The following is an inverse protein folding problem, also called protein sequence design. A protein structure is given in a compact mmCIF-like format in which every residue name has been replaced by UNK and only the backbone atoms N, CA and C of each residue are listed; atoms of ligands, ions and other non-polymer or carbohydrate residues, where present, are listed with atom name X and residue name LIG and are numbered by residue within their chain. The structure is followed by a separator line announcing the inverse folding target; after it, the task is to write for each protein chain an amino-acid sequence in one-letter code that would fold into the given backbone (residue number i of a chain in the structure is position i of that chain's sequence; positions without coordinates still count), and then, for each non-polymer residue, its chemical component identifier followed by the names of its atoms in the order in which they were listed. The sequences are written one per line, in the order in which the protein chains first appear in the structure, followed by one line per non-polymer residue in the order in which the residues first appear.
data_IF_455574312085
#
_entry.id   IF_455574312085
#
_cell.length_a   1.000
_cell.length_b   1.000
_cell.length_c   1.000
_cell.angle_alpha   90.00
_cell.angle_beta   90.00
_cell.angle_gamma   90.00
#
_symmetry.space_group_name_H-M   'P 1'
#
loop_
_entity.id
_entity.type
_entity.pdbx_description
1 polymer ?
#
# COMPACT_ATOMS: atom_id res chain seq x y z
N UNK A 1 8.34 21.58 -10.05
CA UNK A 1 9.89 22.08 -9.86
C UNK A 1 9.56 22.28 -8.31
N UNK A 2 9.04 23.63 -7.79
CA UNK A 2 9.03 23.47 -6.09
C UNK A 2 7.88 22.07 -5.74
N UNK A 3 7.58 22.34 -5.85
CA UNK A 3 6.43 20.95 -5.16
C UNK A 3 6.95 19.43 -5.66
N UNK A 4 7.95 19.61 -6.72
CA UNK A 4 8.53 17.98 -6.27
C UNK A 4 9.66 17.68 -6.04
N UNK A 5 10.25 19.05 -5.14
CA UNK A 5 11.69 19.09 -4.50
C UNK A 5 11.47 19.01 -3.36
N UNK A 6 10.37 19.61 -2.71
CA UNK A 6 9.55 18.99 -1.12
C UNK A 6 9.19 17.60 -0.95
N UNK A 7 8.70 16.96 -1.98
CA UNK A 7 8.31 15.48 -1.85
C UNK A 7 9.26 15.17 -1.69
N UNK A 8 10.32 15.26 -2.32
CA UNK A 8 12.15 14.32 -1.77
C UNK A 8 12.85 14.57 -0.97
N UNK A 9 12.76 16.04 -0.58
CA UNK A 9 12.93 16.40 0.38
C UNK A 9 12.59 15.82 1.75
N UNK A 10 11.31 15.62 2.01
CA UNK A 10 10.56 15.12 3.19
C UNK A 10 10.63 13.84 2.63
N UNK A 11 10.75 12.67 2.19
CA UNK A 11 10.86 11.42 1.68
C UNK A 11 12.71 11.11 2.55
N UNK A 12 13.25 11.85 1.71
CA UNK A 12 14.90 11.69 2.54
C UNK A 12 15.22 11.64 4.12
N UNK A 13 14.29 13.08 4.41
CA UNK A 13 14.04 13.55 5.80
C UNK A 13 13.81 11.98 6.72
N UNK A 14 12.42 12.13 6.53
CA UNK A 14 11.56 10.85 6.70
C UNK A 14 12.22 9.14 6.66
N UNK A 15 12.82 9.03 5.79
CA UNK A 15 13.27 7.48 5.61
C UNK A 15 14.64 7.19 5.50
N UNK A 16 15.22 8.40 5.46
CA UNK A 16 17.03 7.89 5.57
C UNK A 16 17.28 8.59 7.15
N UNK A 17 16.60 9.31 7.75
CA UNK A 17 16.92 10.01 8.67
C UNK A 17 17.71 11.35 8.90
N UNK A 18 17.40 12.40 7.92
CA UNK A 18 18.16 12.91 7.78
C UNK A 18 17.63 14.47 8.25
N UNK A 19 18.58 15.15 8.15
CA UNK A 19 18.63 16.61 8.53
C UNK A 19 18.32 17.23 7.00
N UNK A 20 17.41 18.88 7.14
CA UNK A 20 17.08 18.94 5.61
C UNK A 20 17.91 19.52 4.57
N UNK A 21 19.25 20.02 5.62
CA UNK A 21 20.39 20.54 4.99
C UNK A 21 20.77 19.33 4.13
N UNK A 22 21.24 18.00 4.75
CA UNK A 22 21.67 16.68 3.67
C UNK A 22 20.78 15.91 2.91
N UNK A 23 19.59 16.37 3.37
CA UNK A 23 18.31 15.97 2.28
C UNK A 23 18.45 17.00 1.09
N UNK A 24 18.59 18.35 0.99
CA UNK A 24 18.73 19.40 0.19
C UNK A 24 19.83 18.77 -0.92
N UNK A 25 20.99 18.68 -0.10
CA UNK A 25 22.29 18.23 -0.82
C UNK A 25 22.11 17.14 -1.91
N UNK A 26 21.56 16.00 -1.27
CA UNK A 26 21.25 14.88 -2.28
C UNK A 26 20.27 15.06 -3.37
N UNK A 27 18.80 15.84 -2.86
CA UNK A 27 18.05 16.48 -3.80
C UNK A 27 18.84 17.29 -5.17
N UNK A 28 20.05 18.18 -4.60
CA UNK A 28 20.34 18.78 -5.49
C UNK A 28 21.57 18.28 -6.55
N UNK A 29 22.12 17.33 -6.26
CA UNK A 29 22.93 16.34 -6.67
C UNK A 29 21.91 15.37 -7.85
N UNK A 30 20.31 15.28 -7.71
CA UNK A 30 19.66 15.05 -8.56
C UNK A 30 19.33 13.65 -8.41
N UNK A 31 18.78 13.04 -6.58
CA UNK A 31 19.03 12.08 -6.21
C UNK A 31 17.29 12.74 -5.90
N UNK A 32 16.60 11.25 -6.64
CA UNK A 32 14.73 11.60 -6.53
C UNK A 32 14.19 10.50 -5.98
N UNK A 33 14.55 9.66 -5.53
CA UNK A 33 14.47 7.88 -4.93
C UNK A 33 15.24 6.98 -3.91
N UNK A 34 14.63 6.56 -3.05
CA UNK A 34 15.76 5.83 -2.20
C UNK A 34 16.25 4.62 -3.09
N UNK A 35 15.88 3.94 -4.24
CA UNK A 35 16.51 3.05 -4.86
C UNK A 35 17.87 4.04 -6.03
N UNK A 36 17.96 4.94 -6.10
CA UNK A 36 18.81 5.75 -6.25
C UNK A 36 20.15 5.35 -5.18
N UNK A 37 19.58 5.66 -4.16
CA UNK A 37 20.31 5.55 -3.01
C UNK A 37 20.72 4.36 -2.43
N UNK A 38 19.93 3.91 -2.99
CA UNK A 38 20.48 2.11 -2.47
C UNK A 38 21.66 1.72 -3.53
N UNK A 39 21.08 1.84 -5.03
CA UNK A 39 21.78 1.09 -5.62
C UNK A 39 22.64 1.59 -6.41
N UNK A 40 22.86 3.04 -6.40
CA UNK A 40 24.27 4.02 -7.31
C UNK A 40 25.53 3.39 -6.65
N UNK A 41 27.08 2.82 -7.72
CA UNK A 41 27.47 2.79 -7.12
C UNK A 41 28.16 3.86 -5.93
N UNK A 42 29.05 3.36 -5.02
CA UNK A 42 29.39 4.20 -3.94
C UNK A 42 30.66 5.56 -4.05
N UNK A 43 31.23 4.87 -5.83
CA UNK A 43 32.18 6.05 -6.38
C UNK A 43 31.47 7.15 -7.10
N UNK A 44 30.34 6.95 -7.38
CA UNK A 44 29.30 7.98 -7.89
C UNK A 44 29.03 9.07 -6.52
N UNK A 45 29.04 7.94 -5.61
CA UNK A 45 28.20 9.39 -4.65
C UNK A 45 29.82 10.09 -3.57
N UNK A 46 30.64 9.48 -3.61
CA UNK A 46 32.13 9.50 -2.88
C UNK A 46 32.21 11.38 -3.69
N UNK A 47 31.64 11.07 -5.16
CA UNK A 47 32.05 12.92 -5.83
C UNK A 47 31.34 13.78 -4.94
N UNK A 48 30.43 13.62 -4.00
CA UNK A 48 29.65 14.37 -3.25
C UNK A 48 30.28 14.93 -2.32
N UNK A 49 30.43 16.29 -1.99
CA UNK A 49 31.42 16.91 -0.85
C UNK A 49 30.01 16.53 0.43
N UNK A 50 30.99 16.28 1.12
CA UNK A 50 30.36 15.93 2.52
C UNK A 50 29.84 14.55 2.56
N UNK A 51 29.83 13.24 1.41
CA UNK A 51 29.88 12.02 1.54
C UNK A 51 31.41 11.23 1.92
N UNK A 52 31.23 10.93 3.22
CA UNK A 52 32.78 9.69 3.00
C UNK A 52 31.70 8.26 2.88
N UNK A 53 32.52 7.36 2.86
CA UNK A 53 32.15 6.00 2.42
C UNK A 53 31.69 5.58 3.78
N UNK A 54 31.61 5.56 4.71
CA UNK A 54 30.98 5.55 6.04
C UNK A 54 29.38 5.93 5.97
N UNK A 55 29.55 6.91 5.68
CA UNK A 55 27.98 7.80 5.63
C UNK A 55 27.24 7.20 4.11
N UNK A 56 27.85 7.23 3.05
CA UNK A 56 27.13 6.48 2.14
C UNK A 56 26.72 4.84 2.66
N UNK A 57 27.74 3.92 3.03
CA UNK A 57 27.18 2.92 3.81
C UNK A 57 26.00 2.95 4.55
N UNK A 58 26.07 3.56 5.63
CA UNK A 58 24.30 4.19 6.52
C UNK A 58 23.48 4.19 5.34
N UNK A 59 23.66 4.88 4.58
CA UNK A 59 22.47 6.14 4.03
C UNK A 59 21.83 4.84 2.84
N UNK A 60 22.85 3.99 2.67
CA UNK A 60 22.51 2.74 1.59
C UNK A 60 21.87 1.69 2.51
N UNK A 61 22.32 1.29 3.64
CA UNK A 61 21.52 0.65 4.50
C UNK A 61 20.48 1.19 5.02
N UNK A 62 20.01 2.45 5.37
CA UNK A 62 18.95 3.01 5.74
C UNK A 62 17.97 2.50 4.32
N UNK A 63 18.14 3.45 3.18
CA UNK A 63 17.77 3.33 2.26
C UNK A 63 17.13 1.68 1.94
N UNK A 64 17.45 0.64 2.06
CA UNK A 64 17.46 -0.55 2.03
C UNK A 64 16.36 -1.08 2.66
N UNK A 65 16.52 -0.75 4.45
CA UNK A 65 15.61 -1.08 5.29
C UNK A 65 14.51 -0.34 4.90
N UNK A 66 14.11 0.90 4.29
CA UNK A 66 12.81 1.71 4.14
C UNK A 66 12.48 0.76 3.03
N UNK A 67 12.99 0.51 2.16
CA UNK A 67 12.18 -0.07 1.06
C UNK A 67 11.79 -1.85 1.17
N UNK A 68 12.50 -2.06 1.94
CA UNK A 68 12.10 -3.55 2.69
C UNK A 68 10.88 -3.22 3.35
N UNK A 69 10.74 -2.18 4.14
CA UNK A 69 9.48 -2.28 4.78
C UNK A 69 8.40 -1.37 4.07
N UNK A 70 8.81 -0.55 3.28
CA UNK A 70 7.69 0.00 1.99
C UNK A 70 7.11 -1.99 1.72
N UNK A 71 7.75 -2.63 1.23
CA UNK A 71 7.33 -3.52 0.66
C UNK A 71 6.39 -4.36 1.60
N UNK A 72 6.83 -4.65 2.36
CA UNK A 72 6.47 -5.35 3.70
C UNK A 72 5.46 -4.50 4.15
N UNK A 73 4.82 -3.55 4.10
CA UNK A 73 3.59 -2.58 4.50
C UNK A 73 2.91 -2.67 3.11
N UNK A 74 3.24 -2.76 1.86
CA UNK A 74 2.52 -3.23 0.36
C UNK A 74 1.85 -4.98 0.78
N UNK A 75 2.89 -5.56 1.27
CA UNK A 75 2.58 -7.07 1.21
C UNK A 75 1.23 -7.15 2.38
N UNK A 76 1.47 -6.59 3.39
CA UNK A 76 0.41 -6.67 4.52
C UNK A 76 -1.16 -6.04 4.20
N UNK A 77 -0.81 -4.98 3.16
CA UNK A 77 -1.81 -4.35 3.25
C UNK A 77 -2.37 -5.47 1.47
N UNK A 78 -1.69 -5.69 1.13
CA UNK A 78 -2.23 -6.72 -0.25
C UNK A 78 -2.56 -8.43 0.85
N UNK A 79 -2.16 -8.57 1.74
CA UNK A 79 -2.58 -9.67 2.39
C UNK A 79 -3.55 -9.42 3.37
N UNK A 80 -3.87 -8.39 3.92
CA UNK A 80 -5.21 -7.61 4.64
C UNK A 80 -6.31 -7.53 3.55
N UNK A 81 -6.06 -7.35 2.56
CA UNK A 81 -7.20 -7.02 1.68
C UNK A 81 -7.46 -8.14 0.27
N UNK A 82 -7.06 -9.27 0.54
CA UNK A 82 -7.30 -10.60 -0.15
C UNK A 82 -8.68 -10.83 0.33
N UNK A 83 -9.86 -11.24 -0.44
CA UNK A 83 -11.14 -11.59 -0.51
C UNK A 83 -10.76 -13.27 0.16
N UNK A 84 -11.44 -14.11 0.60
CA UNK A 84 -11.56 -15.41 0.86
C UNK A 84 -12.18 -16.04 -0.39
N UNK A 85 -12.06 -17.11 -0.67
CA UNK A 85 -12.22 -18.10 -1.51
C UNK A 85 -13.94 -17.93 -1.49
N UNK A 86 -14.81 -18.05 -0.22
CA UNK A 86 -15.86 -18.42 -0.25
C UNK A 86 -16.44 -16.96 -0.48
N UNK A 87 -16.05 -15.94 -0.56
CA UNK A 87 -16.10 -14.51 -1.08
C UNK A 87 -16.44 -14.60 -2.52
N UNK A 88 -15.11 -14.70 -3.29
CA UNK A 88 -15.00 -14.95 -4.19
C UNK A 88 -15.91 -15.51 -5.37
N UNK A 89 -16.54 -17.12 -4.62
CA UNK A 89 -17.33 -17.93 -5.54
C UNK A 89 -18.68 -17.80 -5.10
N UNK A 90 -18.78 -16.61 -4.38
CA UNK A 90 -20.42 -16.03 -4.55
C UNK A 90 -20.79 -15.40 -5.55
N UNK A 91 -21.84 -16.42 -6.32
CA UNK A 91 -22.59 -15.86 -7.30
C UNK A 91 -23.51 -14.82 -7.41
N UNK A 92 -22.57 -13.80 -8.53
CA UNK A 92 -23.22 -12.44 -8.86
C UNK A 92 -21.75 -11.04 -7.99
N UNK A 93 -21.20 -11.63 -7.41
CA UNK A 93 -19.91 -10.85 -6.88
C UNK A 93 -19.39 -11.09 -8.13
N UNK A 94 -18.34 -9.50 -8.80
CA UNK A 94 -17.59 -10.29 -9.26
C UNK A 94 -16.36 -9.61 -8.62
N UNK A 95 -15.19 -10.22 -9.37
CA UNK A 95 -14.02 -10.53 -8.29
C UNK A 95 -12.96 -9.08 -8.36
N UNK A 96 -13.04 -7.63 -9.33
CA UNK A 96 -12.83 -6.34 -8.53
C UNK A 96 -13.96 -6.40 -7.70
N UNK A 97 -15.26 -6.51 -7.26
CA UNK A 97 -15.75 -5.90 -6.02
C UNK A 97 -15.58 -6.50 -4.93
N UNK A 98 -15.21 -7.90 -5.30
CA UNK A 98 -15.23 -8.56 -4.36
C UNK A 98 -13.28 -7.80 -3.80
N UNK A 99 -12.72 -7.58 -4.42
CA UNK A 99 -11.46 -6.65 -3.94
C UNK A 99 -11.68 -5.60 -3.53
N UNK A 100 -12.67 -4.49 -3.48
CA UNK A 100 -13.08 -3.39 -2.99
C UNK A 100 -13.92 -4.00 -1.83
N UNK A 101 -14.85 -4.83 -1.22
CA UNK A 101 -15.16 -4.96 -0.38
C UNK A 101 -14.31 -5.39 0.39
N UNK A 102 -12.86 -6.44 0.47
CA UNK A 102 -11.95 -6.83 0.70
C UNK A 102 -11.48 -6.10 1.88
N UNK A 103 -10.73 -4.63 0.78
CA UNK A 103 -10.10 -3.66 1.27
C UNK A 103 -10.74 -2.51 2.12
N UNK A 104 -11.78 -2.94 2.62
CA UNK A 104 -13.39 -2.45 3.18
C UNK A 104 -13.41 -3.17 4.68
N UNK A 105 -12.35 -4.24 5.05
CA UNK A 105 -12.72 -5.25 5.95
C UNK A 105 -13.72 -6.83 5.54
N UNK A 106 -14.22 -6.59 5.00
CA UNK A 106 -14.78 -7.28 4.36
C UNK A 106 -14.77 -8.61 3.88
N UNK A 107 -13.95 -9.50 4.43
CA UNK A 107 -13.16 -10.47 3.85
C UNK A 107 -13.68 -12.08 3.09
N UNK A 108 -14.75 -12.14 4.07
CA UNK A 108 -15.14 -13.51 4.07
C UNK A 108 -16.22 -13.42 3.53
N UNK A 109 -17.14 -14.21 3.43
CA UNK A 109 -18.81 -14.50 2.74
C UNK A 109 -19.60 -14.45 3.94
N UNK A 110 -19.14 -14.81 5.64
CA UNK A 110 -19.38 -14.12 6.70
C UNK A 110 -19.35 -12.81 7.06
N UNK A 111 -18.24 -12.29 6.85
CA UNK A 111 -18.29 -10.46 6.86
C UNK A 111 -19.47 -9.96 5.62
N UNK A 112 -19.62 -10.69 4.92
CA UNK A 112 -20.11 -9.83 3.86
C UNK A 112 -21.86 -10.41 4.15
N UNK A 113 -22.38 -11.03 5.17
CA UNK A 113 -23.70 -11.54 5.67
C UNK A 113 -23.76 -10.38 6.59
N UNK A 114 -23.10 -10.14 7.78
CA UNK A 114 -23.46 -9.25 8.65
C UNK A 114 -23.28 -7.40 7.82
N UNK A 115 -23.05 -7.34 6.73
CA UNK A 115 -23.18 -6.09 6.28
C UNK A 115 -24.53 -5.65 6.51
N UNK A 116 -24.92 -4.22 6.92
CA UNK A 116 -25.82 -3.21 6.27
C UNK A 116 -25.89 -2.94 4.54
N UNK A 117 -27.11 -2.56 3.69
CA UNK A 117 -27.27 -2.09 2.38
C UNK A 117 -26.27 -0.84 2.29
N UNK A 118 -26.46 0.07 3.27
CA UNK A 118 -26.25 1.14 3.88
C UNK A 118 -24.29 1.04 3.37
N UNK A 119 -23.81 0.06 4.15
CA UNK A 119 -22.49 0.27 4.45
C UNK A 119 -21.41 -0.11 3.44
N UNK A 120 -21.84 -0.67 2.55
CA UNK A 120 -21.56 -1.31 0.60
C UNK A 120 -22.08 -0.64 -0.60
N UNK A 121 -23.44 0.24 -0.34
CA UNK A 121 -23.62 0.78 -1.63
C UNK A 121 -23.37 2.11 -1.66
N UNK A 122 -22.42 2.70 -1.54
CA UNK A 122 -21.39 3.64 -1.92
C UNK A 122 -20.00 3.39 -2.65
N UNK A 123 -19.83 2.04 -2.75
CA UNK A 123 -19.22 1.41 -4.02
C UNK A 123 -19.68 1.57 -5.12
N UNK A 124 -18.58 1.63 -6.17
CA UNK A 124 -18.95 2.28 -7.55
C UNK A 124 -19.16 0.96 -8.37
N UNK A 125 -20.19 1.05 -8.59
CA UNK A 125 -21.25 -0.12 -9.84
C UNK A 125 -22.02 -1.09 -8.62
N UNK A 126 -22.32 -0.70 -7.34
CA UNK A 126 -23.02 -1.36 -6.56
C UNK A 126 -24.20 -0.86 -5.76
N UNK A 127 -24.76 -0.54 -6.66
CA UNK A 127 -26.36 -0.24 -6.12
C UNK A 127 -27.19 -0.52 -4.89
N UNK A 128 -27.61 -0.03 -4.24
CA UNK A 128 -28.46 -0.50 -2.97
C UNK A 128 -29.28 -1.85 -3.24
N UNK A 129 -29.48 -2.19 -4.28
CA UNK A 129 -30.45 -3.56 -4.71
C UNK A 129 -29.48 -4.40 -4.75
N UNK A 130 -28.38 -4.33 -5.52
CA UNK A 130 -27.51 -5.40 -5.70
C UNK A 130 -26.65 -5.68 -4.46
N UNK A 131 -26.51 -4.50 -3.57
CA UNK A 131 -26.08 -4.32 -2.53
C UNK A 131 -26.75 -5.64 -1.68
N UNK A 132 -27.97 -5.37 -1.84
CA UNK A 132 -29.05 -6.27 -0.75
C UNK A 132 -29.29 -7.23 -1.45
N UNK A 133 -28.82 -7.92 -2.38
CA UNK A 133 -29.09 -9.66 -3.35
C UNK A 133 -27.67 -9.86 -2.74
N UNK A 134 -26.74 -9.32 -2.69
CA UNK A 134 -25.62 -9.98 -2.58
C UNK A 134 -25.53 -10.41 -0.86
N UNK A 135 -25.76 -9.48 0.00
CA UNK A 135 -25.68 -10.02 1.64
C UNK A 135 -26.61 -10.87 1.90
N UNK A 136 -28.22 -10.75 1.25
CA UNK A 136 -29.30 -11.71 1.02
C UNK A 136 -28.67 -13.22 0.65
N UNK A 137 -27.91 -13.40 -0.46
CA UNK A 137 -27.20 -14.33 -0.73
C UNK A 137 -25.75 -15.08 -0.01
N UNK A 138 -25.10 -13.94 0.81
CA UNK A 138 -23.94 -13.94 1.29
C UNK A 138 -25.27 -14.93 3.23
N UNK A 139 -26.42 -14.23 3.19
CA UNK A 139 -26.69 -14.73 4.60
C UNK A 139 -27.49 -16.15 4.41
N UNK A 140 -27.94 -16.20 3.27
CA UNK A 140 -28.98 -17.86 3.10
C UNK A 140 -27.50 -18.93 3.23
N UNK A 141 -26.41 -18.45 2.34
CA UNK A 141 -25.35 -19.49 2.35
C UNK A 141 -24.70 -20.04 4.19
N UNK A 142 -24.75 -18.73 4.79
CA UNK A 142 -24.24 -18.87 5.76
C UNK A 142 -24.84 -19.22 6.97
N UNK A 143 -26.01 -19.10 6.93
CA UNK A 143 -27.29 -19.14 8.26
C UNK A 143 -28.18 -20.30 7.89
N UNK A 144 -28.18 -20.43 6.72
CA UNK A 144 -29.69 -21.09 5.56
C UNK A 144 -29.04 -22.17 5.07
N UNK A 145 -28.04 -22.83 4.73
CA UNK A 145 -27.39 -23.66 4.28
C UNK A 145 -27.43 -24.89 4.90
N UNK A 146 -28.05 -25.31 6.05
CA UNK A 146 -28.54 -26.39 6.59
C UNK A 146 -29.20 -27.35 5.63
N UNK A 147 -28.60 -27.84 4.39
CA UNK A 147 -29.04 -28.87 3.60
C UNK A 147 -27.98 -29.79 2.80
#
# INVERSE_FOLDING_TARGET
HQAENDKVLNLFIDKLDLDEDFAALLAEEGFTSLEEIAYVPVAEMLDIEGLTEEIIEALRERAKEALTTQALASEETLEGAEPAQDLLDLAGLERHLAFVLASRGVRTLEDLAEQGIDEISDIEDLDETKAGELIMAARNICWFNEE
#
